data_IF_540295782051
#
_entry.id   IF_540295782051
#
_cell.length_a   1.000
_cell.length_b   1.000
_cell.length_c   1.000
_cell.angle_alpha   90.00
_cell.angle_beta   90.00
_cell.angle_gamma   90.00
#
_symmetry.space_group_name_H-M   'P 1'
#
loop_
_entity.id
_entity.type
_entity.pdbx_description
1 polymer ?
#
# COMPACT_ATOMS: atom_id res chain seq x y z
N UNK A 1 3.65 4.17 11.13
CA UNK A 1 2.98 5.18 11.76
C UNK A 1 3.93 6.09 11.62
N UNK A 2 3.83 6.88 10.33
CA UNK A 2 4.65 7.85 10.17
C UNK A 2 3.88 8.93 10.19
N UNK A 3 4.33 10.39 11.13
CA UNK A 3 3.63 11.48 11.68
C UNK A 3 3.36 12.48 10.14
N UNK A 4 2.26 12.94 10.62
CA UNK A 4 1.11 13.89 9.11
C UNK A 4 1.48 15.36 9.46
N UNK A 5 3.36 15.32 9.25
CA UNK A 5 3.99 16.82 9.26
C UNK A 5 3.61 17.32 7.96
N UNK A 6 2.35 18.33 7.64
CA UNK A 6 1.98 19.10 6.53
C UNK A 6 0.60 19.80 6.28
N UNK A 7 -0.06 19.12 6.76
CA UNK A 7 -1.61 19.10 6.05
C UNK A 7 -2.15 20.36 7.71
N UNK A 8 -2.32 21.83 7.34
CA UNK A 8 -3.00 23.10 8.24
C UNK A 8 -4.35 22.12 7.66
N UNK A 9 -5.00 22.09 8.82
CA UNK A 9 -6.35 22.04 8.94
C UNK A 9 -6.85 23.47 9.25
N UNK A 10 -7.98 24.44 8.79
CA UNK A 10 -7.90 25.65 10.06
C UNK A 10 -9.67 25.50 10.23
N UNK A 11 -9.29 24.40 11.31
CA UNK A 11 -10.25 24.29 12.78
C UNK A 11 -9.74 23.79 13.62
N UNK A 12 -9.98 24.22 14.81
CA UNK A 12 -9.10 23.39 15.84
C UNK A 12 -9.84 22.04 16.57
N UNK A 13 -9.38 21.38 16.02
CA UNK A 13 -9.80 19.61 15.62
C UNK A 13 -8.98 19.11 16.70
N UNK A 14 -9.01 19.13 17.73
CA UNK A 14 -8.63 18.04 18.71
C UNK A 14 -8.55 16.99 18.65
N UNK A 15 -7.51 16.20 18.24
CA UNK A 15 -7.23 14.63 17.29
C UNK A 15 -7.50 13.47 18.94
N UNK A 16 -7.54 14.20 20.10
CA UNK A 16 -7.76 13.35 21.25
C UNK A 16 -9.06 12.92 21.60
N UNK A 17 -9.81 14.21 21.62
CA UNK A 17 -11.30 14.14 21.42
C UNK A 17 -12.12 13.37 20.03
N UNK A 18 -11.53 13.09 19.28
CA UNK A 18 -12.05 12.49 18.14
C UNK A 18 -11.70 11.02 18.63
N UNK A 19 -10.27 10.59 19.04
CA UNK A 19 -9.97 9.33 19.49
C UNK A 19 -11.20 8.60 20.29
N UNK A 20 -11.28 9.94 21.49
CA UNK A 20 -11.99 9.01 22.90
C UNK A 20 -13.23 9.40 22.27
N UNK A 21 -14.17 10.00 21.76
CA UNK A 21 -15.73 10.05 21.33
C UNK A 21 -15.56 8.48 20.26
N UNK A 22 -15.22 7.84 20.11
CA UNK A 22 -15.54 6.94 19.21
C UNK A 22 -15.23 5.82 20.19
N UNK A 23 -13.75 5.39 21.00
CA UNK A 23 -13.80 4.46 22.08
C UNK A 23 -14.52 4.92 23.45
N UNK A 24 -15.06 5.44 24.25
CA UNK A 24 -15.47 5.54 24.96
C UNK A 24 -17.38 5.01 25.27
N UNK A 25 -17.71 4.45 23.87
CA UNK A 25 -19.26 3.84 24.21
C UNK A 25 -19.11 2.22 23.47
N UNK A 26 -17.83 1.77 22.90
CA UNK A 26 -17.83 1.05 22.04
C UNK A 26 -16.79 -0.71 22.22
N UNK A 27 -15.98 -0.39 22.51
CA UNK A 27 -15.17 -1.31 22.82
C UNK A 27 -14.67 -1.50 21.25
N UNK A 28 -14.16 -2.75 21.52
CA UNK A 28 -13.41 -4.08 20.30
C UNK A 28 -14.31 -3.54 19.12
N UNK A 29 -15.51 -3.68 19.24
CA UNK A 29 -16.80 -3.34 18.01
C UNK A 29 -16.54 -2.03 17.42
N UNK A 30 -16.13 -1.00 17.91
CA UNK A 30 -15.99 0.26 17.89
C UNK A 30 -15.07 0.52 16.57
N UNK A 31 -13.87 -0.08 17.10
CA UNK A 31 -12.61 0.11 16.48
C UNK A 31 -12.83 -0.62 14.64
N UNK A 32 -13.52 -1.89 14.92
CA UNK A 32 -13.93 -2.07 13.32
C UNK A 32 -15.08 -2.05 12.80
N UNK A 33 -15.69 -1.28 13.41
CA UNK A 33 -16.81 -0.14 12.93
C UNK A 33 -15.82 1.30 11.79
N UNK A 34 -15.14 1.54 12.82
CA UNK A 34 -14.14 2.55 12.25
C UNK A 34 -13.15 2.30 11.34
N UNK A 35 -12.46 1.16 11.35
CA UNK A 35 -11.42 0.01 10.44
C UNK A 35 -12.66 0.09 8.85
N UNK A 36 -13.62 -0.56 9.07
CA UNK A 36 -14.18 -0.78 8.00
C UNK A 36 -14.56 0.36 7.54
N UNK A 37 -15.23 1.33 7.71
CA UNK A 37 -15.50 3.00 7.62
C UNK A 37 -14.59 3.58 6.40
N UNK A 38 -13.20 3.39 7.30
CA UNK A 38 -11.81 4.06 6.45
C UNK A 38 -11.49 2.63 5.58
N UNK A 39 -11.56 1.61 5.49
CA UNK A 39 -11.23 1.16 4.15
C UNK A 39 -11.93 1.40 2.90
N UNK A 40 -13.16 1.54 3.31
CA UNK A 40 -13.92 1.65 2.11
C UNK A 40 -14.04 2.92 1.18
N UNK A 41 -13.67 3.73 2.30
CA UNK A 41 -12.94 5.42 1.66
C UNK A 41 -12.05 5.19 0.83
N UNK A 42 -10.84 4.14 1.40
CA UNK A 42 -9.56 4.10 1.11
C UNK A 42 -9.82 3.64 -0.59
N UNK A 43 -10.38 2.66 -1.03
CA UNK A 43 -11.00 1.49 -1.98
C UNK A 43 -11.62 2.30 -3.06
N UNK A 44 -12.76 3.40 -2.76
CA UNK A 44 -13.45 4.68 -3.74
C UNK A 44 -11.95 5.35 -4.11
N UNK A 45 -10.73 6.09 -3.40
CA UNK A 45 -10.14 6.42 -3.49
C UNK A 45 -9.29 5.89 -4.39
N UNK A 46 -8.67 4.86 -4.45
CA UNK A 46 -7.78 4.06 -5.02
C UNK A 46 -8.30 3.80 -6.30
N UNK A 47 -9.58 3.37 -6.67
CA UNK A 47 -10.23 3.41 -7.81
C UNK A 47 -9.76 4.60 -8.91
N UNK A 48 -10.65 5.23 -8.01
CA UNK A 48 -10.89 6.68 -8.68
C UNK A 48 -9.42 7.31 -9.28
N UNK A 49 -8.28 6.85 -8.96
CA UNK A 49 -6.70 7.30 -8.83
C UNK A 49 -6.00 6.56 -9.56
N UNK A 50 -6.81 5.37 -10.08
CA UNK A 50 -6.34 4.32 -10.39
C UNK A 50 -6.93 4.63 -12.02
N UNK A 51 -8.30 4.98 -12.32
CA UNK A 51 -8.89 5.18 -13.67
C UNK A 51 -7.76 6.82 -14.15
N UNK A 52 -7.94 7.48 -13.50
CA UNK A 52 -7.43 8.61 -13.90
C UNK A 52 -6.04 8.28 -14.14
N UNK A 53 -5.26 7.70 -13.52
CA UNK A 53 -4.09 7.04 -14.05
C UNK A 53 -3.92 6.22 -15.37
N UNK A 54 -4.75 5.23 -15.78
CA UNK A 54 -4.92 4.66 -16.87
C UNK A 54 -5.17 5.33 -18.23
N UNK A 55 -6.15 6.47 -17.94
CA UNK A 55 -6.91 7.56 -18.73
C UNK A 55 -5.71 8.44 -19.08
N UNK A 56 -4.65 8.38 -18.57
CA UNK A 56 -3.38 9.76 -18.62
C UNK A 56 -2.75 8.61 -19.39
N UNK A 57 -2.08 7.52 -19.09
CA UNK A 57 -1.57 6.19 -19.96
C UNK A 57 -1.98 5.82 -20.97
N UNK A 58 -3.15 5.79 -21.33
CA UNK A 58 -3.68 5.48 -22.63
C UNK A 58 -3.88 3.65 -22.76
N UNK A 59 -4.48 3.52 -21.53
CA UNK A 59 -4.41 1.85 -20.97
C UNK A 59 -3.58 0.89 -20.98
N UNK A 60 -3.56 -0.29 -20.86
CA UNK A 60 -2.84 -1.50 -20.06
C UNK A 60 -1.48 -1.46 -20.85
N UNK A 61 -2.10 -1.80 -22.36
CA UNK A 61 -0.78 -1.95 -23.71
C UNK A 61 0.54 -0.92 -23.47
N UNK A 62 -0.54 0.49 -23.46
CA UNK A 62 0.76 1.65 -23.16
C UNK A 62 1.55 1.51 -22.25
N UNK A 63 0.83 1.34 -20.41
CA UNK A 63 1.78 1.17 -19.57
C UNK A 63 2.38 0.20 -19.69
N UNK A 64 2.80 -1.06 -20.35
CA UNK A 64 3.94 -1.91 -20.47
C UNK A 64 4.58 -1.44 -21.18
N UNK A 65 4.77 -1.11 -22.19
CA UNK A 65 5.51 -0.58 -23.30
C UNK A 65 6.15 1.01 -22.80
N UNK A 66 5.32 1.82 -21.78
CA UNK A 66 6.26 2.71 -21.22
C UNK A 66 7.01 2.40 -19.82
N UNK A 67 6.55 1.07 -19.08
CA UNK A 67 7.33 0.55 -18.25
C UNK A 67 8.93 0.15 -18.52
N UNK A 68 8.90 -0.77 -19.62
CA UNK A 68 10.03 -1.44 -20.72
C UNK A 68 10.89 -0.34 -21.02
N UNK A 69 9.95 0.99 -21.00
CA UNK A 69 11.47 2.49 -21.16
C UNK A 69 11.68 2.85 -20.01
N UNK A 70 11.19 3.13 -19.00
CA UNK A 70 11.46 3.53 -18.00
C UNK A 70 13.02 2.97 -17.43
N UNK A 71 13.98 3.36 -17.84
CA UNK A 71 15.49 3.74 -17.95
C UNK A 71 15.98 4.72 -16.76
N UNK A 72 16.25 4.51 -15.52
CA UNK A 72 16.71 5.86 -14.42
C UNK A 72 17.51 6.61 -15.29
N UNK A 73 17.83 8.06 -15.05
CA UNK A 73 18.82 8.62 -15.49
C UNK A 73 19.94 8.93 -15.23
N UNK A 74 20.44 8.19 -13.56
CA UNK A 74 21.49 8.14 -12.98
C UNK A 74 21.73 6.16 -13.08
N UNK A 75 23.15 6.18 -13.59
CA UNK A 75 22.88 4.68 -13.99
C UNK A 75 24.36 4.23 -13.09
N UNK A 76 24.73 3.21 -12.40
CA UNK A 76 25.88 2.59 -11.57
C UNK A 76 26.53 2.10 -12.50
N UNK A 77 27.51 2.43 -13.67
CA UNK A 77 28.23 1.64 -14.63
C UNK A 77 28.47 -0.02 -13.54
N UNK A 78 28.55 -1.16 -14.75
CA UNK A 78 28.75 -2.22 -13.86
C UNK A 78 27.81 -3.29 -13.00
N UNK A 79 26.38 -2.46 -13.16
CA UNK A 79 25.26 -3.54 -12.57
C UNK A 79 23.88 -3.37 -13.61
N UNK A 80 23.17 -4.99 -13.67
CA UNK A 80 22.10 -4.88 -14.23
C UNK A 80 20.73 -4.42 -13.48
N UNK A 81 21.13 -4.18 -12.54
CA UNK A 81 19.91 -3.81 -11.57
C UNK A 81 19.12 -2.70 -12.07
N UNK A 82 19.12 -1.61 -13.34
CA UNK A 82 19.04 -0.88 -13.57
C UNK A 82 18.28 -0.95 -14.96
N UNK A 83 17.86 -2.23 -15.37
CA UNK A 83 17.03 -2.56 -16.59
C UNK A 83 15.21 -2.75 -15.79
N UNK A 84 14.53 -2.72 -17.12
CA UNK A 84 13.27 -3.06 -16.15
C UNK A 84 13.01 -4.21 -16.75
N UNK A 85 12.81 -5.23 -16.14
CA UNK A 85 12.88 -6.85 -16.12
C UNK A 85 11.91 -7.14 -16.99
N UNK A 86 12.03 -8.23 -17.74
CA UNK A 86 11.31 -8.50 -18.75
C UNK A 86 9.59 -9.72 -17.76
N UNK A 87 10.13 -9.64 -16.54
CA UNK A 87 9.06 -10.83 -15.74
C UNK A 87 8.31 -9.60 -15.20
N UNK A 88 8.60 -8.28 -15.25
CA UNK A 88 8.21 -7.20 -13.95
C UNK A 88 6.20 -7.12 -14.12
N UNK A 89 5.70 -7.77 -14.96
CA UNK A 89 4.48 -7.69 -15.22
C UNK A 89 3.42 -8.84 -14.21
N UNK A 90 4.91 -10.37 -13.94
CA UNK A 90 4.12 -11.20 -13.16
C UNK A 90 4.44 -10.83 -11.33
N UNK A 91 3.32 -10.43 -10.84
CA UNK A 91 3.10 -10.13 -9.16
C UNK A 91 3.46 -11.55 -8.68
N UNK A 92 3.52 -12.51 -9.21
CA UNK A 92 4.15 -13.84 -8.32
C UNK A 92 4.91 -14.76 -9.39
N UNK A 93 5.91 -14.40 -8.40
CA UNK A 93 7.67 -15.23 -9.06
C UNK A 93 7.08 -16.87 -9.10
N UNK A 94 7.95 -17.02 -9.80
CA UNK A 94 7.79 -18.66 -9.84
C UNK A 94 8.34 -18.96 -8.47
N UNK A 95 8.32 -20.41 -7.86
CA UNK A 95 8.31 -20.62 -6.54
C UNK A 95 9.80 -21.26 -6.10
N UNK A 96 10.74 -21.32 -7.47
CA UNK A 96 12.06 -22.52 -7.34
C UNK A 96 12.91 -21.77 -8.21
N UNK A 97 12.52 -20.79 -8.86
CA UNK A 97 14.09 -20.03 -9.71
C UNK A 97 13.19 -18.84 -9.06
N UNK A 98 12.52 -18.60 -8.85
CA UNK A 98 12.20 -16.66 -8.44
C UNK A 98 12.81 -16.07 -7.60
N UNK A 99 14.24 -15.11 -7.50
CA UNK A 99 15.09 -14.39 -6.41
C UNK A 99 13.72 -14.14 -5.21
N UNK A 100 12.58 -14.18 -5.98
CA UNK A 100 11.59 -13.70 -5.11
C UNK A 100 10.13 -14.34 -4.95
N UNK A 101 10.33 -15.64 -3.74
CA UNK A 101 9.53 -16.28 -4.45
C UNK A 101 7.48 -16.51 -3.60
N UNK A 102 6.71 -16.84 -4.64
CA UNK A 102 5.34 -16.30 -4.28
C UNK A 102 5.17 -16.75 -2.53
N UNK A 103 5.69 -18.05 -2.36
CA UNK A 103 5.22 -18.70 -0.77
C UNK A 103 5.91 -17.66 0.20
N UNK A 104 6.91 -17.46 0.00
CA UNK A 104 7.70 -16.61 0.89
C UNK A 104 7.02 -15.31 1.58
N UNK A 105 6.34 -14.80 0.29
CA UNK A 105 5.57 -13.22 0.26
C UNK A 105 4.21 -13.45 1.07
N UNK A 106 3.20 -14.64 0.70
CA UNK A 106 2.10 -14.77 1.03
C UNK A 106 2.43 -14.96 2.53
N UNK A 107 2.98 -16.31 2.89
CA UNK A 107 3.29 -16.58 4.08
C UNK A 107 4.19 -16.23 5.16
N UNK A 108 5.23 -15.05 4.58
CA UNK A 108 5.76 -14.25 5.68
C UNK A 108 4.80 -13.15 6.00
N UNK A 109 4.75 -12.82 4.77
CA UNK A 109 3.68 -10.94 5.24
C UNK A 109 2.61 -11.02 5.95
N UNK A 110 1.81 -12.43 5.69
CA UNK A 110 0.53 -12.79 6.51
C UNK A 110 0.59 -13.28 7.92
N UNK A 111 1.61 -14.13 8.49
CA UNK A 111 2.24 -14.58 9.63
C UNK A 111 2.86 -13.35 10.48
N UNK A 112 3.20 -12.71 9.76
CA UNK A 112 3.75 -10.61 10.49
C UNK A 112 2.55 -10.22 10.51
N UNK A 113 1.65 -9.94 9.46
CA UNK A 113 0.17 -8.94 9.59
C UNK A 113 -0.48 -9.69 11.12
N UNK A 114 -0.39 -10.92 10.84
CA UNK A 114 -1.39 -11.76 12.24
C UNK A 114 -0.84 -11.37 13.68
N UNK A 115 0.35 -11.60 13.26
CA UNK A 115 1.56 -11.41 14.95
C UNK A 115 0.96 -9.68 15.24
N UNK A 116 1.10 -8.82 14.37
CA UNK A 116 1.48 -7.49 14.18
C UNK A 116 -0.09 -7.12 15.55
N UNK A 117 -1.36 -7.87 14.79
CA UNK A 117 -2.52 -7.31 15.04
C UNK A 117 -2.81 -7.69 15.99
N UNK A 118 -1.79 -9.26 16.66
CA UNK A 118 -2.28 -10.09 18.09
C UNK A 118 -1.84 -8.71 19.19
N UNK A 119 -0.67 -8.17 18.99
CA UNK A 119 0.13 -7.19 19.70
C UNK A 119 -0.59 -5.92 20.18
N UNK A 120 -0.81 -5.26 18.85
CA UNK A 120 -1.74 -4.22 18.95
C UNK A 120 -2.87 -4.17 20.11
N UNK A 121 -3.43 -5.67 20.11
CA UNK A 121 -4.75 -5.90 21.02
C UNK A 121 -4.02 -6.31 22.73
N UNK A 122 -2.81 -6.20 23.14
CA UNK A 122 -2.54 -6.92 24.49
C UNK A 122 -1.50 -5.78 25.08
N UNK A 123 -1.41 -4.65 24.58
CA UNK A 123 -1.00 -3.30 24.61
C UNK A 123 -1.94 -1.85 24.78
#
# INVERSE_FOLDING_TARGET
MLPWCGMKKGNDWNPYISFLSVLVPGGLAAVIYTDTLQTVVMIIGTVILTIAAFNKIGGYHNLESVYLKAVPKKIIPNTTCHLPRADAMHLFRDPVNGDLPWTGMIFGLSILATWYWCTDQVM
#
